data_IF_230135484847
#
_entry.id   IF_230135484847
#
_cell.length_a   1.000
_cell.length_b   1.000
_cell.length_c   1.000
_cell.angle_alpha   90.00
_cell.angle_beta   90.00
_cell.angle_gamma   90.00
#
_symmetry.space_group_name_H-M   'P 1'
#
loop_
_entity.id
_entity.type
_entity.pdbx_description
1 polymer ?
#
# COMPACT_ATOMS: atom_id res chain seq x y z
N UNK A 1 -9.63 -32.23 4.63
CA UNK A 1 -10.42 -31.25 3.71
C UNK A 1 -9.91 -30.09 3.79
N UNK A 2 -8.94 -29.92 2.64
CA UNK A 2 -8.26 -28.83 2.52
C UNK A 2 -9.73 -27.67 1.94
N UNK A 3 -9.74 -26.55 2.98
CA UNK A 3 -10.84 -25.23 2.50
C UNK A 3 -9.52 -24.62 1.45
N UNK A 4 -10.12 -24.97 0.19
CA UNK A 4 -9.58 -24.35 -0.82
C UNK A 4 -10.22 -22.42 -0.63
N UNK A 5 -9.33 -21.82 0.03
CA UNK A 5 -9.64 -20.27 0.05
C UNK A 5 -9.83 -19.85 -1.30
N UNK A 6 -10.94 -19.62 -1.60
CA UNK A 6 -11.25 -18.61 -2.95
C UNK A 6 -11.24 -17.63 -3.18
N UNK A 7 -10.96 -16.61 -1.75
CA UNK A 7 -10.88 -14.82 -1.79
C UNK A 7 -9.57 -14.25 -2.32
N UNK A 8 -9.62 -13.45 -3.31
CA UNK A 8 -8.17 -12.70 -3.41
C UNK A 8 -7.61 -12.53 -2.18
N UNK A 9 -6.38 -12.35 -2.13
CA UNK A 9 -5.75 -11.82 -0.63
C UNK A 9 -5.13 -11.00 -1.44
N UNK A 10 -5.34 -9.58 -0.41
CA UNK A 10 -4.89 -8.40 -0.79
C UNK A 10 -4.10 -7.88 0.57
N UNK A 11 -2.43 -7.82 0.27
CA UNK A 11 -1.64 -7.61 1.09
C UNK A 11 -1.12 -6.11 0.84
N UNK A 12 -1.65 -5.35 1.93
CA UNK A 12 -2.17 -3.70 2.30
C UNK A 12 -0.77 -3.51 2.91
N UNK A 13 -0.16 -2.56 2.41
CA UNK A 13 1.77 -1.89 2.96
C UNK A 13 1.50 -0.71 3.91
N UNK A 14 1.45 -0.51 4.72
CA UNK A 14 1.27 1.00 5.79
C UNK A 14 2.26 1.34 5.87
N UNK A 15 2.61 2.83 6.14
CA UNK A 15 3.44 3.03 6.56
C UNK A 15 3.93 5.05 6.31
N UNK A 16 4.90 5.37 6.81
CA UNK A 16 4.99 7.00 6.78
C UNK A 16 5.45 6.84 5.36
N UNK A 17 5.83 8.18 4.99
CA UNK A 17 6.59 8.66 3.74
C UNK A 17 8.08 8.31 3.78
N UNK A 18 8.89 7.76 3.02
CA UNK A 18 10.08 7.35 2.79
C UNK A 18 9.95 5.95 4.04
N UNK A 19 9.01 5.00 3.77
CA UNK A 19 8.97 4.09 5.28
C UNK A 19 10.25 2.65 3.94
N UNK A 20 9.82 2.79 2.99
CA UNK A 20 9.91 1.54 2.07
C UNK A 20 8.77 0.89 1.69
N UNK A 21 7.66 1.73 1.72
CA UNK A 21 6.67 0.81 1.07
C UNK A 21 6.93 0.63 -0.37
N UNK A 22 6.90 1.08 -1.30
CA UNK A 22 7.24 1.89 -2.74
C UNK A 22 8.45 0.32 -2.77
N UNK A 23 9.19 0.24 -2.37
CA UNK A 23 10.39 -0.89 -2.65
C UNK A 23 10.44 -1.91 -1.78
N UNK A 24 9.13 -1.92 -1.67
CA UNK A 24 8.89 -3.43 -0.76
C UNK A 24 7.96 -4.34 -2.03
N UNK A 25 7.00 -3.32 -2.06
CA UNK A 25 5.79 -3.81 -3.31
C UNK A 25 6.60 -3.86 -4.73
N UNK A 26 7.43 -3.22 -5.30
CA UNK A 26 8.75 -4.06 -6.14
C UNK A 26 9.31 -5.28 -6.13
N UNK A 27 9.80 -5.34 -4.84
CA UNK A 27 10.37 -6.78 -4.76
C UNK A 27 9.22 -7.67 -4.61
N UNK A 28 8.32 -7.30 -4.15
CA UNK A 28 7.21 -8.33 -4.34
C UNK A 28 6.81 -8.83 -5.63
N UNK A 29 6.57 -7.52 -5.87
CA UNK A 29 5.86 -7.74 -7.83
C UNK A 29 7.39 -8.95 -8.56
N UNK A 30 8.62 -8.21 -8.49
CA UNK A 30 9.66 -9.44 -8.79
C UNK A 30 9.61 -10.39 -8.78
N UNK A 31 9.01 -10.93 -7.45
CA UNK A 31 9.05 -12.16 -6.87
C UNK A 31 7.59 -12.72 -7.30
N UNK A 32 6.52 -12.13 -8.23
CA UNK A 32 5.21 -12.89 -8.36
C UNK A 32 4.09 -12.49 -7.75
N UNK A 33 4.24 -11.35 -7.06
CA UNK A 33 2.91 -10.89 -6.61
C UNK A 33 2.93 -9.40 -6.88
N UNK A 34 1.94 -9.46 -7.93
CA UNK A 34 1.79 -8.21 -8.91
C UNK A 34 1.16 -6.84 -7.82
N UNK A 35 1.90 -5.47 -8.00
CA UNK A 35 1.08 -4.48 -7.24
C UNK A 35 -0.19 -3.88 -7.81
N UNK A 36 -1.36 -3.20 -6.94
CA UNK A 36 -2.12 -2.63 -7.76
C UNK A 36 -1.78 -1.05 -7.50
N UNK A 37 -1.38 -0.33 -8.74
CA UNK A 37 -1.27 0.82 -8.97
C UNK A 37 -2.60 2.23 -8.64
N UNK A 38 -2.95 2.45 -7.38
CA UNK A 38 -3.92 3.28 -7.22
C UNK A 38 -4.21 4.43 -8.09
N UNK A 39 -5.43 4.77 -8.36
CA UNK A 39 -5.87 6.36 -9.41
C UNK A 39 -5.53 7.20 -8.34
N UNK A 40 -5.22 8.49 -8.66
CA UNK A 40 -5.34 10.04 -8.08
C UNK A 40 -5.23 11.21 -9.23
N UNK A 41 -6.17 12.09 -8.17
CA UNK A 41 -6.79 13.08 -8.68
C UNK A 41 -5.30 14.38 -8.56
N UNK A 42 -4.62 13.83 -7.66
CA UNK A 42 -3.32 14.37 -7.37
C UNK A 42 -2.52 14.93 -9.15
N UNK A 43 -2.12 15.93 -9.32
CA UNK A 43 -0.99 15.81 -10.49
C UNK A 43 0.33 15.39 -10.16
N UNK A 44 0.47 15.01 -11.05
CA UNK A 44 1.70 14.36 -11.45
C UNK A 44 3.11 15.05 -10.69
N UNK A 45 4.12 14.46 -10.06
CA UNK A 45 5.48 14.80 -9.60
C UNK A 45 6.20 14.86 -10.72
N UNK A 46 7.89 15.17 -10.76
CA UNK A 46 9.06 14.89 -11.51
C UNK A 46 9.52 13.95 -11.32
N UNK A 47 9.57 13.17 -12.25
CA UNK A 47 10.73 11.90 -11.87
C UNK A 47 8.88 10.56 -12.34
N UNK A 48 8.01 11.31 -12.22
CA UNK A 48 6.95 9.90 -11.83
C UNK A 48 6.59 9.68 -13.26
N UNK A 49 5.88 8.40 -12.94
CA UNK A 49 5.27 7.85 -14.22
C UNK A 49 3.65 7.59 -14.62
N UNK A 50 3.00 7.88 -15.49
CA UNK A 50 1.77 7.18 -15.71
C UNK A 50 1.39 6.08 -15.53
N UNK A 51 0.65 5.45 -14.43
CA UNK A 51 0.93 4.23 -14.66
C UNK A 51 1.48 2.92 -13.92
N UNK A 52 2.68 3.52 -13.20
CA UNK A 52 3.29 3.13 -12.41
C UNK A 52 3.94 3.64 -11.14
N UNK A 53 3.87 4.69 -10.64
CA UNK A 53 3.38 5.44 -8.84
C UNK A 53 1.80 5.13 -8.88
N UNK A 54 1.10 5.98 -10.12
CA UNK A 54 -0.38 5.68 -10.01
C UNK A 54 -1.03 5.95 -11.34
N UNK A 55 -1.88 5.70 -11.64
CA UNK A 55 -2.82 6.14 -12.48
C UNK A 55 -3.43 7.60 -12.44
N UNK A 56 -2.88 8.77 -12.86
CA UNK A 56 -3.24 10.05 -12.90
C UNK A 56 -4.09 10.65 -13.72
N UNK A 57 -5.62 11.03 -13.16
CA UNK A 57 -6.60 11.07 -13.85
C UNK A 57 -6.94 12.26 -13.41
N UNK A 58 -8.59 13.35 -14.54
CA UNK A 58 -9.06 14.45 -13.83
C UNK A 58 -10.29 13.11 -12.80
N UNK A 59 -11.04 14.58 -11.91
CA UNK A 59 -11.80 14.43 -11.02
C UNK A 59 -13.59 13.31 -11.98
N UNK A 60 -13.43 13.83 -13.29
CA UNK A 60 -14.49 13.42 -13.95
C UNK A 60 -13.85 11.71 -14.16
N UNK A 61 -12.58 11.67 -14.14
CA UNK A 61 -12.72 10.16 -14.87
C UNK A 61 -12.84 9.18 -13.33
N UNK A 62 -13.58 9.74 -12.01
CA UNK A 62 -13.69 8.73 -10.90
C UNK A 62 -14.81 8.24 -11.21
N UNK A 63 -15.40 6.81 -10.88
CA UNK A 63 -16.06 5.42 -10.90
C UNK A 63 -16.83 5.98 -10.34
N UNK A 64 -17.60 4.98 -10.43
CA UNK A 64 -19.06 5.18 -8.79
C UNK A 64 -18.51 4.60 -7.63
N UNK A 65 -19.05 5.21 -6.45
CA UNK A 65 -18.48 4.66 -5.11
C UNK A 65 -18.33 3.22 -4.91
N UNK A 66 -18.98 2.36 -5.52
CA UNK A 66 -19.49 0.98 -5.71
C UNK A 66 -18.25 0.09 -5.93
N UNK A 67 -17.69 0.91 -6.89
CA UNK A 67 -16.11 -0.44 -7.94
C UNK A 67 -15.22 0.63 -6.72
N UNK A 68 -15.06 1.57 -6.30
CA UNK A 68 -14.49 2.08 -5.69
C UNK A 68 -13.63 0.88 -4.32
N UNK A 69 -12.60 0.79 -4.43
CA UNK A 69 -11.94 0.02 -3.23
C UNK A 69 -10.95 0.89 -2.24
N UNK A 70 -10.54 1.02 -1.07
CA UNK A 70 -9.87 1.73 -0.44
C UNK A 70 -9.51 3.11 -1.04
N UNK A 71 -10.30 4.02 -1.00
CA UNK A 71 -11.18 4.84 -1.40
C UNK A 71 -10.33 6.32 -0.32
N UNK A 72 -9.38 7.24 -0.26
CA UNK A 72 -9.43 8.37 0.61
C UNK A 72 -8.81 9.40 0.16
N UNK A 73 -9.01 10.61 0.87
CA UNK A 73 -8.87 11.96 0.59
C UNK A 73 -7.71 12.48 1.20
N UNK A 74 -6.18 12.75 0.74
CA UNK A 74 -5.53 12.87 1.42
C UNK A 74 -4.73 14.08 0.79
N UNK A 75 -4.23 15.30 1.81
CA UNK A 75 -3.59 16.18 1.27
C UNK A 75 -4.49 17.16 0.58
N UNK A 76 -5.70 16.82 0.09
CA UNK A 76 -6.74 17.93 -0.69
C UNK A 76 -6.96 16.81 -2.41
N UNK A 77 -6.01 15.69 -2.31
CA UNK A 77 -6.51 14.87 -3.21
C UNK A 77 -7.26 13.70 -2.98
N UNK A 78 -8.03 13.03 -4.12
CA UNK A 78 -8.49 11.42 -3.76
C UNK A 78 -7.59 10.52 -4.40
N UNK A 79 -7.51 9.29 -4.07
CA UNK A 79 -7.06 8.36 -3.77
C UNK A 79 -8.07 6.99 -4.00
N UNK A 80 -7.75 5.97 -4.94
CA UNK A 80 -8.85 4.64 -4.87
C UNK A 80 -7.85 3.94 -5.89
N UNK A 81 -8.57 2.82 -5.88
CA UNK A 81 -8.38 1.44 -6.31
C UNK A 81 -9.73 1.01 -6.69
N UNK A 82 -9.42 -0.04 -7.75
CA UNK A 82 -10.81 -0.20 -8.62
C UNK A 82 -11.14 -2.05 -7.85
N UNK A 83 -12.31 -2.68 -7.95
CA UNK A 83 -12.82 -3.95 -7.78
C UNK A 83 -11.86 -4.92 -8.96
N UNK A 84 -11.54 -4.50 -9.95
CA UNK A 84 -11.35 -5.06 -11.26
C UNK A 84 -9.61 -5.16 -11.68
N UNK A 85 -8.88 -4.42 -10.30
CA UNK A 85 -7.39 -4.44 -10.22
C UNK A 85 -7.29 -5.79 -9.03
N UNK A 86 -8.20 -6.28 -8.34
CA UNK A 86 -7.91 -7.19 -7.51
C UNK A 86 -8.47 -9.09 -7.68
N UNK A 87 -8.44 -9.06 -9.36
CA UNK A 87 -8.67 -10.52 -10.07
C UNK A 87 -7.18 -11.25 -10.12
N UNK A 88 -6.01 -10.85 -9.38
CA UNK A 88 -4.97 -12.07 -9.34
C UNK A 88 -5.55 -12.69 -7.75
N UNK A 89 -5.22 -13.52 -7.28
CA UNK A 89 -4.98 -14.85 -6.87
C UNK A 89 -4.56 -13.99 -5.30
N UNK A 90 -3.30 -13.41 -5.64
CA UNK A 90 -2.87 -11.98 -4.89
C UNK A 90 -2.04 -11.15 -4.87
N UNK A 91 -2.19 -9.87 -3.99
CA UNK A 91 -1.75 -8.67 -5.07
C UNK A 91 -0.99 -7.88 -3.62
N UNK A 92 -0.21 -7.07 -4.10
CA UNK A 92 0.17 -5.81 -3.02
C UNK A 92 -0.66 -4.45 -3.38
N UNK A 93 -1.39 -3.59 -2.40
CA UNK A 93 -1.74 -2.57 -2.28
C UNK A 93 -0.88 -1.50 -1.26
N UNK A 94 -0.23 -0.57 -1.76
CA UNK A 94 0.53 0.64 -1.36
C UNK A 94 -0.61 1.72 -0.72
N UNK A 95 -1.55 2.23 0.52
CA UNK A 95 -2.12 2.83 1.02
C UNK A 95 -2.08 3.06 2.46
N UNK A 96 -2.94 4.50 2.85
CA UNK A 96 -2.44 4.78 3.98
C UNK A 96 -3.61 4.24 5.08
N UNK A 97 -3.35 4.62 6.30
CA UNK A 97 -4.63 4.15 7.06
C UNK A 97 -6.43 4.13 7.35
N UNK A 98 -6.62 5.18 5.95
CA UNK A 98 -8.43 5.38 6.30
C UNK A 98 -8.08 4.65 4.56
N UNK A 99 -7.54 4.14 4.00
CA UNK A 99 -7.42 3.67 3.07
C UNK A 99 -7.88 2.21 3.14
N UNK A 100 -6.84 1.36 4.25
CA UNK A 100 -7.20 0.30 4.93
C UNK A 100 -8.71 -0.42 5.99
N UNK A 101 -8.73 1.31 6.49
CA UNK A 101 -10.03 0.70 7.45
C UNK A 101 -11.14 0.65 6.60
N UNK A 102 -11.31 1.52 5.02
CA UNK A 102 -11.94 1.49 4.47
C UNK A 102 -12.05 0.29 3.61
N UNK A 103 -11.45 -0.29 2.85
CA UNK A 103 -11.35 -1.34 2.22
C UNK A 103 -11.60 -2.94 3.40
N UNK A 104 -11.20 -3.16 4.60
CA UNK A 104 -11.44 -3.68 5.92
C UNK A 104 -12.91 -3.58 5.55
N UNK A 105 -13.91 -2.56 6.20
CA UNK A 105 -15.17 -1.96 6.59
C UNK A 105 -16.32 -2.21 5.16
N UNK A 106 -15.97 -1.57 3.72
CA UNK A 106 -17.01 -1.84 2.84
C UNK A 106 -16.47 -3.48 2.24
N UNK A 107 -15.32 -3.97 2.35
CA UNK A 107 -15.51 -5.22 1.18
C UNK A 107 -14.92 -6.45 2.09
N UNK A 108 -15.71 -6.63 3.65
CA UNK A 108 -15.37 -7.96 4.24
C UNK A 108 -15.01 -9.28 4.06
N UNK A 109 -16.14 -9.17 2.74
CA UNK A 109 -16.26 -10.62 2.02
C UNK A 109 -15.63 -10.82 0.61
N UNK A 110 -15.11 -9.52 -0.19
CA UNK A 110 -14.58 -9.61 -1.25
C UNK A 110 -12.99 -10.35 -1.53
N UNK A 111 -12.12 -10.50 -0.11
CA UNK A 111 -10.64 -10.52 -0.20
C UNK A 111 -10.65 -10.22 1.36
N UNK A 112 -9.46 -11.61 1.02
CA UNK A 112 -8.40 -11.62 2.54
C UNK A 112 -7.80 -10.40 2.36
N UNK A 113 -7.85 -9.62 3.96
CA UNK A 113 -7.11 -8.33 3.56
C UNK A 113 -5.45 -8.80 4.66
N UNK A 114 -4.59 -8.70 4.47
CA UNK A 114 -3.33 -8.80 4.96
C UNK A 114 -2.41 -8.09 5.30
N UNK A 115 -2.42 -7.04 6.22
CA UNK A 115 -2.39 -6.10 6.63
C UNK A 115 -0.88 -5.90 7.35
N UNK A 116 -0.13 -5.32 6.39
CA UNK A 116 2.24 -5.10 6.92
C UNK A 116 2.24 -3.64 7.18
N UNK A 117 2.73 -3.39 8.04
CA UNK A 117 3.15 -1.92 8.80
C UNK A 117 4.56 -1.79 8.21
N UNK A 118 4.78 -0.79 7.18
CA UNK A 118 6.34 -0.48 7.47
C UNK A 118 6.73 0.76 8.99
N UNK A 119 7.64 0.41 9.44
CA UNK A 119 8.34 1.30 10.58
C UNK A 119 9.89 2.16 10.03
N UNK A 120 9.91 3.04 9.94
CA UNK A 120 10.89 3.89 9.52
C UNK A 120 11.15 4.92 10.76
N UNK A 121 12.68 4.90 11.44
CA UNK A 121 13.16 6.14 11.78
C UNK A 121 13.15 7.40 11.47
N UNK A 122 12.20 8.41 12.22
CA UNK A 122 12.15 9.81 11.26
C UNK A 122 13.40 10.01 10.86
N UNK A 123 14.98 10.19 11.46
CA UNK A 123 15.71 11.00 11.05
C UNK A 123 16.21 9.91 9.51
N UNK A 124 16.35 8.59 9.43
CA UNK A 124 16.71 7.42 8.31
C UNK A 124 15.57 7.90 7.16
N UNK A 125 14.45 8.34 7.06
CA UNK A 125 13.24 9.11 6.25
C UNK A 125 13.97 10.47 5.57
N UNK A 126 14.11 10.96 6.47
CA UNK A 126 14.52 12.27 6.04
C UNK A 126 15.75 12.14 5.18
N UNK A 127 16.94 11.60 5.87
CA UNK A 127 18.07 11.00 4.98
C UNK A 127 17.91 10.62 4.03
N UNK A 128 17.08 10.04 3.56
CA UNK A 128 16.37 9.46 2.35
C UNK A 128 15.74 10.20 1.40
N UNK A 129 15.72 11.42 1.75
CA UNK A 129 14.90 12.94 1.01
C UNK A 129 13.40 12.55 1.36
N UNK A 130 13.05 12.62 2.15
CA UNK A 130 11.31 12.75 2.77
C UNK A 130 11.56 14.48 3.52
N UNK A 131 11.17 15.34 2.75
CA UNK A 131 10.47 16.60 2.64
C UNK A 131 9.95 16.88 4.45
N UNK A 132 10.42 18.37 4.73
CA UNK A 132 9.59 18.44 6.13
C UNK A 132 8.23 18.76 5.63
N UNK A 133 7.46 18.90 4.74
CA UNK A 133 6.10 19.43 4.14
C UNK A 133 5.43 17.75 4.03
N UNK A 134 6.19 16.85 3.99
CA UNK A 134 5.89 15.14 3.92
C UNK A 134 5.97 14.64 5.57
N UNK A 135 6.98 15.06 6.17
CA UNK A 135 7.26 15.16 7.62
C UNK A 135 5.63 15.36 8.54
N UNK A 136 5.87 16.72 8.03
CA UNK A 136 4.58 17.28 8.60
C UNK A 136 3.16 16.45 8.67
N UNK A 137 2.86 16.68 7.33
CA UNK A 137 1.53 15.88 6.74
C UNK A 137 1.79 13.95 7.23
N UNK A 138 2.51 13.48 7.72
CA UNK A 138 2.66 12.39 8.20
C UNK A 138 2.26 12.27 9.63
N UNK A 139 2.18 13.52 10.73
CA UNK A 139 1.77 13.46 11.95
C UNK A 139 0.33 14.14 12.22
N UNK A 140 -0.58 14.52 10.64
CA UNK A 140 -2.07 14.40 10.45
C UNK A 140 -2.59 12.80 10.09
N UNK A 141 -2.08 11.62 9.83
CA UNK A 141 -2.29 10.28 9.79
C UNK A 141 -3.35 9.73 10.49
N UNK A 142 -4.31 9.02 10.15
CA UNK A 142 -4.99 8.14 11.48
C UNK A 142 -4.43 7.23 11.76
N UNK A 143 -4.44 7.36 13.12
CA UNK A 143 -3.43 6.03 13.72
C UNK A 143 -4.02 4.83 14.01
N UNK A 144 -3.65 3.78 13.36
CA UNK A 144 -3.75 2.62 13.89
C UNK A 144 -2.86 1.92 14.91
N UNK A 145 -3.39 1.02 16.04
CA UNK A 145 -2.13 0.57 17.20
C UNK A 145 -1.82 -0.49 16.06
N UNK A 146 -0.37 -0.34 16.66
CA UNK A 146 0.40 -0.95 15.65
C UNK A 146 -0.15 -2.95 16.21
N UNK A 147 -0.26 -3.32 16.88
CA UNK A 147 -0.79 -4.76 17.13
C UNK A 147 -2.09 -5.23 16.22
N UNK A 148 -2.76 -4.29 15.80
CA UNK A 148 -4.02 -4.31 14.75
C UNK A 148 -3.38 -4.65 13.35
N UNK A 149 -1.77 -4.68 12.91
CA UNK A 149 -1.49 -5.28 11.81
C UNK A 149 -0.88 -6.33 11.60
N UNK A 150 -0.99 -7.09 10.96
CA UNK A 150 -0.67 -8.77 11.25
C UNK A 150 0.62 -9.06 10.96
N UNK A 151 1.47 -8.04 10.12
CA UNK A 151 2.98 -8.03 10.13
C UNK A 151 3.79 -6.51 10.48
N UNK A 152 4.46 -6.72 10.84
CA UNK A 152 5.54 -4.93 11.74
C UNK A 152 7.06 -5.12 10.84
N UNK A 153 7.33 -4.50 9.84
CA UNK A 153 8.94 -4.58 9.49
C UNK A 153 9.42 -3.27 9.97
N UNK A 154 10.67 -3.54 10.89
CA UNK A 154 11.38 -2.34 11.29
C UNK A 154 12.36 -1.92 10.14
N UNK A 155 12.32 -1.07 9.42
CA UNK A 155 13.08 -0.61 8.27
C UNK A 155 14.00 -0.09 8.79
N UNK A 156 15.06 -0.72 9.52
CA UNK A 156 16.33 0.33 10.77
C UNK A 156 17.47 -0.49 9.78
N UNK A 157 17.11 -1.50 8.70
CA UNK A 157 18.49 -2.37 8.54
C UNK A 157 19.33 -1.75 6.86
N UNK A 158 20.02 -2.20 6.36
CA UNK A 158 20.88 -1.95 5.03
C UNK A 158 19.87 -2.51 3.93
N UNK A 159 19.88 -2.35 2.57
CA UNK A 159 18.74 -1.98 1.31
C UNK A 159 18.99 -3.41 1.21
N UNK A 160 19.91 -4.43 1.04
CA UNK A 160 19.83 -5.76 1.40
C UNK A 160 19.61 -7.06 2.14
N UNK A 161 19.88 -6.28 3.84
CA UNK A 161 18.74 -7.16 4.57
C UNK A 161 17.33 -6.78 4.66
N UNK A 162 16.77 -6.12 3.96
CA UNK A 162 15.74 -5.82 3.99
C UNK A 162 15.02 -6.46 3.10
N UNK A 163 15.28 -6.73 1.63
CA UNK A 163 15.31 -7.17 0.51
C UNK A 163 14.86 -8.63 0.97
N UNK A 164 16.09 -9.36 2.19
CA UNK A 164 16.07 -10.47 2.54
C UNK A 164 14.98 -11.00 3.36
N UNK A 165 14.49 -9.94 3.89
CA UNK A 165 13.34 -10.09 4.81
C UNK A 165 11.83 -10.43 3.94
N UNK A 166 11.82 -9.46 2.97
CA UNK A 166 10.86 -9.08 1.94
C UNK A 166 10.95 -10.11 0.96
N UNK A 167 11.80 -11.21 0.88
CA UNK A 167 12.02 -12.07 -0.42
C UNK A 167 11.87 -13.58 0.73
N UNK A 168 11.85 -13.75 1.62
CA UNK A 168 11.23 -14.82 2.40
C UNK A 168 9.74 -14.40 3.27
N UNK A 169 8.99 -13.00 2.90
CA UNK A 169 7.88 -12.85 3.67
C UNK A 169 7.08 -13.45 2.40
N UNK A 170 7.35 -13.14 1.19
CA UNK A 170 6.80 -13.07 0.00
C UNK A 170 6.53 -15.07 -0.94
N UNK A 171 7.65 -15.10 0.04
CA UNK A 171 7.85 -17.37 -0.25
C UNK A 171 6.79 -17.38 1.06
N UNK A 172 6.72 -16.88 1.63
CA UNK A 172 5.77 -17.59 3.03
C UNK A 172 4.48 -17.50 2.60
N UNK A 173 4.11 -16.51 2.15
CA UNK A 173 2.91 -16.02 1.89
C UNK A 173 2.32 -16.48 0.25
N UNK A 174 3.26 -17.35 -0.59
CA UNK A 174 2.77 -17.89 -1.37
C UNK A 174 3.04 -19.29 -1.43
N UNK A 175 2.68 -19.83 -0.44
CA UNK A 175 2.95 -21.07 0.20
C UNK A 175 1.54 -21.23 0.41
#
# INVERSE_FOLDING_TARGET
MKIEINMPIVIAIVGPSGSGKTTMANIMAENGIPTIVSFTTRPMRDGETNGKEHWFVTPEDKPDASEMIAYTNFGGYEYWATLQQTKHKICTYVIDEKGLIYLKEKFPNSFIVFSVYLDRNINDRIGCGVDEKRCKRDSDRTEIPLKEYDYIIHNNYSLEEIEEKIKQLTIDLLK
#
